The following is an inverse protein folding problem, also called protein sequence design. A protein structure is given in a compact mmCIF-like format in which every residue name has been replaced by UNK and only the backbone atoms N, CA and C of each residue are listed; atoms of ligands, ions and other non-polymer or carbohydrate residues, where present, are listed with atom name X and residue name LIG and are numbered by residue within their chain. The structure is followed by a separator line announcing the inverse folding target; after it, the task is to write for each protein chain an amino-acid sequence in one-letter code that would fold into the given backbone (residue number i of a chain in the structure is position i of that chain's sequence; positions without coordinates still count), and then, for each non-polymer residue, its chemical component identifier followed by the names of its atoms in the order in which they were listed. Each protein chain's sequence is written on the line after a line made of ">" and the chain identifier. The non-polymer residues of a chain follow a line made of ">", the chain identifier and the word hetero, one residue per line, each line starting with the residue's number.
data_IF_753434080492
#
_entry.id   IF_753434080492
#
_cell.length_a   1.000
_cell.length_b   1.000
_cell.length_c   1.000
_cell.angle_alpha   90.00
_cell.angle_beta   90.00
_cell.angle_gamma   90.00
#
_symmetry.space_group_name_H-M   'P 1'
#
loop_
_entity.id
_entity.type
_entity.pdbx_description
1 polymer ?
#
# COMPACT_ATOMS: atom_id res chain seq x y z
N UNK A 1 -2.76 36.85 52.87
CA UNK A 1 -3.61 36.02 51.96
C UNK A 1 -2.60 35.36 50.72
N UNK A 2 -2.48 33.93 51.19
CA UNK A 2 -1.17 33.38 50.22
C UNK A 2 -2.16 32.42 48.70
N UNK A 3 -1.20 32.56 47.82
CA UNK A 3 -1.67 32.51 46.30
C UNK A 3 -1.27 31.30 46.27
N UNK A 4 -1.46 30.34 45.74
CA UNK A 4 -1.37 29.03 45.95
C UNK A 4 -1.14 28.59 44.16
N UNK A 5 0.16 28.25 43.29
CA UNK A 5 0.46 27.92 42.34
C UNK A 5 0.00 27.65 41.48
N UNK A 6 -0.79 27.68 40.66
CA UNK A 6 -1.20 27.06 39.86
C UNK A 6 -0.34 25.92 38.42
N UNK A 7 -0.47 24.48 38.82
CA UNK A 7 0.37 23.97 38.17
C UNK A 7 -0.36 23.90 36.77
N UNK A 8 0.92 24.15 35.65
CA UNK A 8 0.37 24.40 34.53
C UNK A 8 0.38 22.60 34.26
N UNK A 9 -0.50 22.00 33.88
CA UNK A 9 -0.73 20.82 33.27
C UNK A 9 -0.48 20.64 32.27
N UNK A 10 0.77 20.34 31.81
CA UNK A 10 1.67 20.23 30.32
C UNK A 10 0.82 19.11 29.70
N UNK A 11 0.22 19.71 28.86
CA UNK A 11 -0.82 18.25 28.22
C UNK A 11 0.37 18.26 27.16
N UNK A 12 0.81 17.20 27.01
CA UNK A 12 1.62 16.41 25.74
C UNK A 12 1.12 16.05 24.86
N UNK A 13 1.13 16.38 23.94
CA UNK A 13 0.05 15.95 22.54
C UNK A 13 0.21 14.90 22.64
N UNK A 14 -1.01 13.96 22.39
CA UNK A 14 -0.81 12.23 21.82
C UNK A 14 -0.46 12.19 20.88
N UNK A 15 1.06 11.66 20.42
CA UNK A 15 1.14 11.88 19.22
C UNK A 15 0.00 11.02 18.49
N UNK A 16 -0.49 11.82 17.48
CA UNK A 16 -1.41 10.52 16.84
C UNK A 16 -0.77 9.63 16.05
N UNK A 17 -1.11 8.32 16.36
CA UNK A 17 -1.08 7.12 15.92
C UNK A 17 -2.30 6.62 15.11
N UNK A 18 -2.96 7.73 14.57
CA UNK A 18 -4.00 7.72 13.31
C UNK A 18 -3.77 8.69 12.17
N UNK A 19 -4.18 8.24 10.93
CA UNK A 19 -4.09 8.63 10.09
C UNK A 19 -5.44 8.44 9.29
N UNK A 20 -6.04 9.83 8.52
CA UNK A 20 -7.50 9.79 7.76
C UNK A 20 -6.88 9.80 6.79
N UNK A 21 -7.52 9.15 5.68
CA UNK A 21 -7.88 9.10 4.47
C UNK A 21 -9.16 9.63 3.56
N UNK A 22 -10.07 9.84 4.14
CA UNK A 22 -10.95 10.54 3.49
C UNK A 22 -12.45 9.44 2.74
N UNK A 23 -11.75 8.56 2.91
CA UNK A 23 -12.80 7.22 2.48
C UNK A 23 -13.14 6.45 4.20
N UNK A 24 -14.03 5.36 4.19
CA UNK A 24 -14.07 4.21 5.13
C UNK A 24 -13.22 3.21 4.31
N UNK A 25 -12.71 2.36 5.22
CA UNK A 25 -11.38 1.60 4.50
C UNK A 25 -11.95 0.05 5.00
N UNK A 26 -12.34 -1.18 4.26
CA UNK A 26 -12.86 -2.28 4.26
C UNK A 26 -11.89 -3.21 4.25
N UNK A 27 -11.03 -2.68 3.79
CA UNK A 27 -9.49 -4.06 3.77
C UNK A 27 -8.39 -2.99 4.26
N UNK A 28 -7.14 -3.77 4.63
CA UNK A 28 -5.91 -3.18 4.81
C UNK A 28 -5.04 -4.34 4.86
N UNK A 29 -4.00 -4.72 4.26
CA UNK A 29 -3.00 -5.53 4.11
C UNK A 29 -1.34 -4.88 3.86
N UNK A 30 -0.08 -5.51 4.23
CA UNK A 30 0.84 -4.83 4.25
C UNK A 30 1.42 -5.57 2.85
N UNK A 31 2.27 -4.75 2.23
CA UNK A 31 2.45 -4.75 1.35
C UNK A 31 4.88 -4.78 1.38
N UNK A 32 5.32 -5.70 0.95
CA UNK A 32 6.86 -5.69 1.17
C UNK A 32 7.05 -5.87 -0.50
N UNK A 33 7.24 -4.75 -0.57
CA UNK A 33 7.99 -4.75 -2.06
C UNK A 33 9.53 -4.07 -2.52
N UNK A 34 10.36 -5.09 -2.54
CA UNK A 34 11.30 -5.18 -3.06
C UNK A 34 12.12 -3.88 -3.66
N UNK A 35 12.35 -2.21 -3.49
CA UNK A 35 12.64 -1.66 -4.44
C UNK A 35 13.95 -1.94 -4.75
N UNK A 36 14.11 -2.00 -5.80
CA UNK A 36 15.44 -2.05 -6.81
C UNK A 36 16.30 -0.92 -6.50
N UNK A 37 17.25 -1.05 -5.40
CA UNK A 37 18.30 -0.19 -5.77
C UNK A 37 19.09 0.88 -7.44
N UNK A 38 18.97 1.83 -7.45
CA UNK A 38 19.47 2.25 -8.25
C UNK A 38 20.82 1.83 -8.81
N UNK A 39 21.14 0.77 -9.88
CA UNK A 39 22.49 0.50 -9.87
C UNK A 39 23.71 1.24 -9.81
N UNK A 40 24.82 0.94 -8.90
CA UNK A 40 25.92 2.14 -9.06
C UNK A 40 26.26 2.39 -10.53
N UNK A 41 25.95 4.24 -10.06
CA UNK A 41 26.78 4.44 -11.53
C UNK A 41 28.34 3.51 -11.65
N UNK A 42 28.31 3.19 -12.96
CA UNK A 42 29.76 3.33 -13.52
C UNK A 42 31.23 3.35 -12.82
N UNK A 43 31.77 2.86 -11.56
CA UNK A 43 32.88 3.32 -11.25
C UNK A 43 34.00 3.99 -12.14
N UNK A 44 34.11 5.55 -12.15
CA UNK A 44 35.43 5.96 -12.57
C UNK A 44 36.92 5.03 -12.03
N UNK A 45 37.21 4.60 -13.34
CA UNK A 45 38.35 4.05 -13.22
C UNK A 45 39.53 4.34 -12.48
N UNK A 46 39.76 3.29 -11.72
CA UNK A 46 40.66 3.25 -10.63
C UNK A 46 42.09 4.22 -10.79
N UNK A 47 42.37 5.28 -10.72
CA UNK A 47 43.84 5.69 -10.47
C UNK A 47 44.37 5.94 -8.70
N UNK A 48 45.60 6.00 -8.94
CA UNK A 48 46.37 5.25 -7.67
C UNK A 48 46.24 6.16 -5.84
N UNK A 49 45.92 4.97 -5.37
CA UNK A 49 45.62 5.64 -3.95
C UNK A 49 47.07 6.64 -3.46
N UNK A 50 45.78 7.43 -2.87
CA UNK A 50 46.71 8.50 -1.50
C UNK A 50 45.44 8.57 -0.66
N UNK A 51 46.12 7.85 0.41
CA UNK A 51 45.03 8.23 2.02
C UNK A 51 44.78 9.31 2.21
N UNK A 52 43.11 9.90 2.76
CA UNK A 52 42.69 10.69 3.24
C UNK A 52 41.10 9.92 3.70
N UNK A 53 41.19 10.55 5.00
CA UNK A 53 39.65 10.03 5.52
C UNK A 53 38.43 10.53 4.72
N UNK A 54 37.51 9.91 3.80
CA UNK A 54 36.24 10.29 3.28
C UNK A 54 35.29 9.42 3.70
N UNK A 55 34.27 10.11 4.94
CA UNK A 55 33.01 9.08 5.28
C UNK A 55 32.20 8.49 4.59
N UNK A 56 32.33 6.87 4.23
CA UNK A 56 31.60 5.73 3.88
C UNK A 56 29.66 6.15 4.28
N UNK A 57 29.89 7.41 4.07
CA UNK A 57 28.07 7.28 4.06
C UNK A 57 27.38 6.78 3.12
N UNK A 58 27.47 5.47 3.34
CA UNK A 58 26.66 4.60 2.38
C UNK A 58 25.37 5.08 2.87
N UNK A 59 24.50 5.67 2.17
CA UNK A 59 22.95 5.91 1.83
C UNK A 59 22.19 4.05 2.38
N UNK A 60 22.07 4.34 3.55
CA UNK A 60 21.57 2.88 3.70
C UNK A 60 20.06 3.67 2.83
N UNK A 61 19.44 2.58 2.14
CA UNK A 61 18.84 3.03 1.36
C UNK A 61 17.38 2.86 2.56
N UNK A 62 16.56 3.62 2.38
CA UNK A 62 15.57 3.51 3.59
C UNK A 62 14.92 2.74 2.98
N UNK A 63 14.20 1.20 4.12
CA UNK A 63 13.38 0.24 3.75
C UNK A 63 12.22 0.85 3.88
N UNK A 64 11.69 1.36 2.72
CA UNK A 64 10.19 1.75 2.81
C UNK A 64 8.96 0.86 2.45
N UNK A 65 8.22 0.85 3.48
CA UNK A 65 7.42 -0.13 3.68
C UNK A 65 6.12 0.09 3.18
N UNK A 66 5.24 -0.49 3.10
CA UNK A 66 3.90 -0.25 2.18
C UNK A 66 2.71 -0.97 2.98
N UNK A 67 1.35 0.03 3.04
CA UNK A 67 0.42 -0.67 2.96
C UNK A 67 -0.43 -0.26 1.95
N UNK A 68 -1.13 -1.41 1.25
CA UNK A 68 -2.75 -0.97 0.70
C UNK A 68 -4.14 -1.16 1.67
N UNK A 69 -4.68 0.16 1.02
CA UNK A 69 -5.89 0.11 1.53
C UNK A 69 -7.06 -0.20 0.94
N UNK A 70 -8.40 -0.32 1.19
CA UNK A 70 -9.32 -0.15 -0.05
C UNK A 70 -10.81 -0.16 0.40
N UNK A 71 -11.45 0.74 0.70
CA UNK A 71 -12.71 0.93 0.37
C UNK A 71 -13.53 1.84 -0.32
N UNK A 72 -14.63 2.76 0.59
CA UNK A 72 -15.12 3.42 0.10
C UNK A 72 -16.73 3.88 0.69
N UNK A 73 -17.31 4.99 -0.21
CA UNK A 73 -18.65 5.23 0.20
C UNK A 73 -19.32 4.27 -0.21
N UNK A 74 -19.70 3.59 -1.37
CA UNK A 74 -20.65 2.56 -1.95
C UNK A 74 -21.31 3.11 -3.34
N UNK A 75 -21.93 2.64 -3.57
CA UNK A 75 -23.09 2.84 -5.01
C UNK A 75 -23.24 4.19 -4.39
N UNK A 76 -23.55 5.02 -3.09
CA UNK A 76 -24.56 5.39 -2.97
C UNK A 76 -24.45 7.03 -3.03
N UNK A 77 -25.29 8.51 -3.34
CA UNK A 77 -24.61 9.79 -3.34
C UNK A 77 -23.80 10.46 -2.89
N UNK A 78 -23.14 9.79 -1.67
CA UNK A 78 -22.18 10.49 -0.49
C UNK A 78 -21.24 11.68 -1.35
N UNK A 79 -20.97 11.43 -2.29
CA UNK A 79 -19.54 12.04 -2.58
C UNK A 79 -18.25 11.80 -1.99
N UNK A 80 -18.00 10.30 -1.22
CA UNK A 80 -17.05 9.50 -1.06
C UNK A 80 -16.67 8.91 -2.31
N UNK A 81 -15.11 9.16 -2.59
CA UNK A 81 -14.94 7.70 -3.44
C UNK A 81 -15.19 6.18 -2.88
N UNK A 82 -14.89 5.67 -4.19
CA UNK A 82 -14.45 4.07 -4.18
C UNK A 82 -12.90 3.92 -4.79
N UNK A 83 -11.65 3.57 -3.68
CA UNK A 83 -10.60 3.89 -4.19
C UNK A 83 -10.26 2.54 -3.21
N UNK A 84 -8.55 2.31 -3.97
CA UNK A 84 -7.59 1.20 -3.55
C UNK A 84 -6.72 2.41 -3.26
N UNK A 85 -6.11 2.70 -2.27
CA UNK A 85 -4.82 3.15 -2.00
C UNK A 85 -3.43 2.79 -1.74
N UNK A 86 -2.43 2.96 -1.78
CA UNK A 86 -0.67 2.58 -1.23
C UNK A 86 -0.53 3.70 -0.26
N UNK A 87 0.02 3.34 0.72
CA UNK A 87 0.25 4.39 1.70
C UNK A 87 1.83 3.77 2.47
N UNK A 88 2.45 4.76 2.50
CA UNK A 88 3.84 4.23 3.47
C UNK A 88 3.85 4.51 4.79
N UNK A 89 3.97 3.28 4.91
CA UNK A 89 4.90 3.20 6.97
C UNK A 89 5.81 3.72 7.44
N UNK A 90 6.13 4.89 7.62
CA UNK A 90 7.54 4.73 8.50
C UNK A 90 7.59 4.10 10.00
N UNK A 91 8.80 2.99 9.67
CA UNK A 91 8.98 2.02 11.15
C UNK A 91 9.85 3.15 12.31
N UNK A 92 10.57 3.77 11.76
CA UNK A 92 11.41 4.46 12.44
C UNK A 92 10.33 5.96 13.42
N UNK A 93 9.37 6.20 12.77
CA UNK A 93 8.40 7.31 13.09
C UNK A 93 6.98 6.58 13.69
N UNK A 94 7.13 5.06 13.54
CA UNK A 94 5.80 4.39 13.64
C UNK A 94 4.16 4.95 13.17
N UNK A 95 4.47 5.47 11.88
CA UNK A 95 3.74 6.82 11.90
C UNK A 95 3.50 6.28 10.26
N UNK A 96 1.87 6.40 9.70
CA UNK A 96 1.79 6.38 8.28
C UNK A 96 1.65 7.87 7.62
N UNK A 97 1.99 7.83 6.33
CA UNK A 97 2.36 8.71 5.84
C UNK A 97 1.09 9.78 5.53
N UNK A 98 0.93 10.96 5.02
CA UNK A 98 -0.34 12.01 5.85
C UNK A 98 -0.97 11.49 4.45
N UNK A 99 -0.48 11.50 3.20
CA UNK A 99 -0.94 11.53 1.68
C UNK A 99 -0.97 10.14 1.01
N UNK A 100 -1.68 9.64 0.71
CA UNK A 100 -1.11 8.14 -0.22
C UNK A 100 -0.42 8.20 -1.34
N UNK A 101 1.11 7.66 -0.79
CA UNK A 101 1.55 7.16 -2.34
C UNK A 101 0.83 7.62 -3.66
N UNK A 102 -0.23 6.56 -3.67
CA UNK A 102 -0.65 6.11 -4.82
C UNK A 102 -2.45 5.57 -4.67
N UNK A 103 -3.51 6.50 -5.32
CA UNK A 103 -4.57 6.44 -5.45
C UNK A 103 -5.26 5.82 -6.39
N UNK A 104 -5.76 4.77 -6.77
CA UNK A 104 -6.64 4.40 -7.39
C UNK A 104 -8.25 4.69 -7.34
N UNK A 105 -8.76 5.56 -8.12
CA UNK A 105 -10.04 5.69 -7.89
C UNK A 105 -10.79 4.75 -8.72
N UNK A 106 -11.99 3.83 -8.19
CA UNK A 106 -12.54 2.56 -8.78
C UNK A 106 -14.48 2.91 -8.73
N UNK A 107 -14.15 4.19 -9.50
CA UNK A 107 -15.77 4.54 -10.18
C UNK A 107 -16.77 3.87 -8.52
N UNK A 108 -17.81 3.97 -9.33
CA UNK A 108 -19.09 3.36 -8.48
C UNK A 108 -18.70 1.59 -7.88
N UNK A 109 -17.89 1.47 -7.92
CA UNK A 109 -17.44 0.01 -7.39
C UNK A 109 -16.64 -0.28 -6.55
N UNK A 110 -17.46 -0.91 -5.36
CA UNK A 110 -16.65 -0.66 -4.07
C UNK A 110 -15.76 -2.22 -3.84
N UNK A 111 -14.95 -1.73 -3.24
CA UNK A 111 -13.53 -2.30 -3.02
C UNK A 111 -13.87 -3.06 -1.60
N UNK A 112 -14.07 -4.59 -1.11
CA UNK A 112 -14.51 -4.94 0.14
C UNK A 112 -13.47 -5.70 0.45
N UNK A 113 -13.39 -6.32 -0.36
CA UNK A 113 -12.46 -7.42 0.27
C UNK A 113 -10.52 -7.80 -0.77
N UNK A 114 -9.79 -7.95 -0.52
CA UNK A 114 -8.65 -7.76 -1.26
C UNK A 114 -7.74 -8.90 -0.42
N UNK A 115 -6.82 -9.19 -1.69
CA UNK A 115 -5.67 -10.03 -1.13
C UNK A 115 -4.64 -9.43 -2.30
N UNK A 116 -3.36 -9.75 -1.67
CA UNK A 116 -2.46 -9.19 -2.10
C UNK A 116 -1.05 -10.26 -1.57
N UNK A 117 -0.60 -10.15 -3.14
CA UNK A 117 0.16 -11.11 -3.67
C UNK A 117 1.65 -11.24 -3.24
N UNK A 118 2.03 -12.72 -3.15
CA UNK A 118 3.11 -12.75 -1.53
C UNK A 118 4.36 -12.20 -2.30
N UNK A 119 5.11 -11.48 -3.23
CA UNK A 119 5.71 -10.90 -3.76
C UNK A 119 5.45 -9.39 -3.45
N UNK A 120 4.42 -8.72 -3.15
CA UNK A 120 4.05 -7.67 -3.08
C UNK A 120 4.06 -6.69 -4.22
N UNK A 121 3.94 -7.35 -5.65
CA UNK A 121 3.51 -6.36 -6.76
C UNK A 121 2.45 -6.68 -6.98
N UNK A 122 1.24 -7.20 -6.18
CA UNK A 122 -0.29 -7.00 -7.14
C UNK A 122 -1.27 -7.21 -6.09
N UNK A 123 -2.08 -6.77 -6.16
CA UNK A 123 -3.41 -7.18 -5.36
C UNK A 123 -4.52 -7.18 -5.76
N UNK A 124 -5.59 -8.18 -5.32
CA UNK A 124 -6.17 -8.67 -6.43
C UNK A 124 -7.85 -8.20 -5.16
N UNK A 125 -8.30 -7.40 -5.74
CA UNK A 125 -9.92 -7.03 -4.91
C UNK A 125 -10.63 -7.25 -5.46
N UNK A 126 -11.71 -7.72 -4.83
CA UNK A 126 -13.15 -8.19 -4.52
C UNK A 126 -14.24 -6.45 -4.77
N UNK A 127 -15.32 -6.89 -6.28
CA UNK A 127 -16.07 -6.34 -5.92
C UNK A 127 -17.60 -6.68 -6.03
N UNK A 128 -18.72 -5.97 -6.37
CA UNK A 128 -19.83 -7.01 -6.46
C UNK A 128 -20.05 -7.36 -7.61
N UNK A 129 -19.50 -6.98 -8.53
CA UNK A 129 -19.70 -8.09 -10.00
C UNK A 129 -18.12 -8.75 -10.48
N UNK A 130 -17.28 -8.53 -10.00
CA UNK A 130 -15.85 -8.74 -10.54
C UNK A 130 -15.06 -9.12 -9.38
N UNK A 131 -13.56 -9.51 -9.34
CA UNK A 131 -12.55 -9.46 -9.26
C UNK A 131 -11.55 -8.95 -9.84
N UNK A 132 -10.97 -7.48 -9.38
CA UNK A 132 -9.77 -7.30 -10.02
C UNK A 132 -8.45 -7.19 -10.04
N UNK A 133 -7.42 -7.38 -10.70
CA UNK A 133 -5.96 -7.42 -10.29
C UNK A 133 -5.62 -5.99 -11.05
N UNK A 134 -4.82 -5.26 -9.14
CA UNK A 134 -3.77 -4.14 -9.72
C UNK A 134 -2.86 -4.65 -9.34
N UNK A 135 -1.53 -3.80 -9.98
CA UNK A 135 0.41 -3.90 -10.09
C UNK A 135 0.57 -3.01 -9.20
N UNK A 136 1.47 -3.31 -8.47
CA UNK A 136 2.23 -2.13 -7.80
C UNK A 136 3.44 -1.97 -8.37
N UNK A 137 3.92 -0.72 -9.32
CA UNK A 137 5.18 -0.85 -10.02
C UNK A 137 6.04 0.35 -9.53
N UNK A 138 7.11 1.10 -10.44
CA UNK A 138 7.85 2.10 -9.78
C UNK A 138 7.07 3.08 -11.08
N UNK A 139 6.90 4.40 -11.20
CA UNK A 139 6.66 5.21 -11.93
C UNK A 139 8.22 5.45 -12.55
N UNK A 140 8.03 5.36 -14.09
CA UNK A 140 9.59 5.64 -14.47
C UNK A 140 9.33 7.34 -14.60
N UNK A 141 9.52 7.92 -13.70
CA UNK A 141 10.02 9.69 -13.78
C UNK A 141 11.36 9.38 -12.87
N UNK A 142 12.07 10.42 -14.08
CA UNK A 142 14.13 10.37 -13.95
C UNK A 142 14.67 11.24 -12.49
N UNK A 143 13.06 11.75 -11.90
CA UNK A 143 13.30 12.92 -10.69
C UNK A 143 13.15 12.05 -9.60
N UNK A 144 12.30 11.16 -9.17
CA UNK A 144 11.90 10.38 -7.62
C UNK A 144 11.12 8.77 -8.71
N UNK A 145 11.94 7.63 -7.84
CA UNK A 145 11.69 6.42 -7.82
C UNK A 145 10.28 6.51 -7.05
N UNK A 146 9.06 6.23 -7.18
CA UNK A 146 7.36 6.18 -6.79
C UNK A 146 6.64 5.15 -6.96
N UNK A 147 6.19 4.49 -6.16
CA UNK A 147 5.30 3.32 -6.33
C UNK A 147 3.96 3.96 -6.87
N UNK A 148 3.80 3.33 -7.93
CA UNK A 148 2.07 3.37 -8.03
C UNK A 148 1.42 2.25 -8.21
N UNK A 149 0.08 2.38 -8.46
CA UNK A 149 -0.51 1.18 -7.82
C UNK A 149 -1.86 1.60 -9.60
N UNK A 150 -1.75 0.27 -10.28
CA UNK A 150 -2.16 0.44 -11.90
C UNK A 150 -3.03 -0.59 -11.87
N UNK A 151 -4.22 -0.20 -12.33
CA UNK A 151 -5.07 -1.64 -13.00
C UNK A 151 -4.27 -2.38 -13.83
N UNK A 152 -4.63 -3.85 -13.95
CA UNK A 152 -3.85 -4.40 -14.48
C UNK A 152 -4.98 -4.77 -16.08
N UNK A 153 -4.28 -4.98 -17.33
CA UNK A 153 -4.99 -5.49 -17.96
C UNK A 153 -5.74 -7.01 -18.36
N UNK A 154 -4.76 -7.64 -17.13
CA UNK A 154 -5.48 -9.30 -17.02
C UNK A 154 -6.96 -8.91 -16.00
N UNK A 155 -7.59 -9.45 -17.29
CA UNK A 155 -8.87 -9.81 -16.76
C UNK A 155 -8.60 -11.16 -15.94
N UNK A 156 -9.29 -11.04 -14.63
CA UNK A 156 -9.14 -12.88 -13.65
C UNK A 156 -10.75 -13.42 -14.39
N UNK A 157 -10.77 -13.98 -15.63
CA UNK A 157 -12.10 -14.73 -16.16
C UNK A 157 -13.21 -15.33 -15.48
N UNK A 158 -12.47 -16.09 -14.68
CA UNK A 158 -13.59 -16.91 -13.46
C UNK A 158 -14.01 -16.54 -12.27
N UNK A 159 -13.11 -14.73 -12.40
CA UNK A 159 -14.20 -14.42 -10.98
C UNK A 159 -14.91 -12.62 -11.71
N UNK A 160 -15.43 -13.03 -13.12
CA UNK A 160 -16.49 -12.40 -13.26
C UNK A 160 -17.37 -12.69 -13.24
N UNK A 161 -18.57 -11.85 -12.94
CA UNK A 161 -20.15 -12.05 -12.55
C UNK A 161 -20.19 -13.01 -11.95
N UNK A 162 -19.13 -13.45 -10.94
CA UNK A 162 -19.28 -14.39 -9.25
C UNK A 162 -20.09 -13.79 -8.36
N UNK A 163 -20.72 -12.47 -8.47
CA UNK A 163 -21.04 -11.99 -7.34
C UNK A 163 -19.92 -11.63 -6.14
N UNK A 164 -20.32 -10.67 -5.30
CA UNK A 164 -19.09 -10.47 -4.11
C UNK A 164 -18.06 -11.77 -3.49
N UNK A 165 -17.36 -11.41 -3.68
CA UNK A 165 -16.33 -12.31 -2.76
C UNK A 165 -15.97 -11.61 -1.50
N UNK A 166 -16.10 -12.63 -0.40
CA UNK A 166 -15.74 -12.20 1.13
C UNK A 166 -14.64 -12.60 1.58
N UNK A 167 -14.23 -13.57 0.82
CA UNK A 167 -12.74 -13.87 1.52
C UNK A 167 -11.92 -13.55 0.03
N UNK A 168 -10.46 -13.33 -0.09
CA UNK A 168 -9.50 -13.94 -0.64
C UNK A 168 -8.34 -13.95 -0.69
N UNK A 169 -7.38 -15.06 -1.08
CA UNK A 169 -6.24 -15.05 -0.68
C UNK A 169 -5.42 -16.11 -1.42
N UNK A 170 -3.91 -15.71 -1.54
CA UNK A 170 -3.40 -16.39 -1.87
C UNK A 170 -2.62 -17.59 -1.09
N UNK A 171 -2.17 -18.39 -2.03
CA UNK A 171 -1.25 -19.56 -1.54
C UNK A 171 0.17 -18.74 -0.90
N UNK A 172 1.69 -19.42 -0.72
CA UNK A 172 2.71 -18.93 0.58
C UNK A 172 3.34 -18.41 -1.40
N UNK A 173 3.42 -19.62 -2.09
CA UNK A 173 3.98 -19.06 -3.40
C UNK A 173 3.44 -17.88 -4.26
N UNK A 174 2.46 -17.64 -4.08
CA UNK A 174 1.48 -16.69 -5.16
C UNK A 174 0.75 -17.21 -6.30
N UNK A 175 1.20 -18.28 -6.47
CA UNK A 175 1.02 -19.13 -7.59
C UNK A 175 -0.31 -19.69 -8.02
N UNK A 176 -1.15 -19.42 -6.62
CA UNK A 176 -2.78 -19.76 -6.74
C UNK A 176 -3.53 -18.65 -5.76
N UNK A 177 -4.91 -18.72 -6.27
CA UNK A 177 -5.72 -17.59 -5.36
C UNK A 177 -6.96 -18.42 -5.08
N UNK A 178 -6.92 -18.27 -3.95
CA UNK A 178 -8.85 -19.13 -3.22
C UNK A 178 -9.72 -17.61 -2.98
N UNK A 179 -10.58 -17.84 -3.27
CA UNK A 179 -11.85 -16.82 -3.52
C UNK A 179 -13.42 -17.81 -2.61
N UNK A 180 -13.79 -17.09 -1.75
CA UNK A 180 -15.09 -17.49 -1.43
C UNK A 180 -16.12 -16.54 -1.35
N UNK A 181 -17.51 -16.88 -2.24
CA UNK A 181 -18.56 -15.86 -2.58
C UNK A 181 -19.46 -16.08 -1.31
N UNK A 182 -20.70 -15.10 -1.88
CA UNK A 182 -21.71 -14.85 -0.77
C UNK A 182 -22.82 -16.28 -1.10
N UNK A 183 -22.39 -16.61 -2.27
CA UNK A 183 -23.25 -18.32 -2.72
C UNK A 183 -22.74 -19.29 -2.08
N UNK A 184 -21.77 -19.25 -0.77
CA UNK A 184 -21.32 -20.02 -0.47
C UNK A 184 -20.33 -21.17 -0.51
N UNK A 185 -19.71 -20.79 -2.32
CA UNK A 185 -18.98 -21.84 -2.89
C UNK A 185 -17.67 -21.16 -2.58
N UNK A 186 -16.46 -22.49 -2.69
CA UNK A 186 -15.22 -21.78 -2.51
C UNK A 186 -14.57 -22.41 -3.99
N UNK A 187 -13.94 -21.30 -4.72
CA UNK A 187 -12.73 -21.91 -5.75
C UNK A 187 -11.55 -21.37 -5.60
N UNK A 188 -10.89 -22.11 -6.32
CA UNK A 188 -9.39 -22.29 -6.52
C UNK A 188 -8.91 -21.82 -7.48
N UNK A 189 -8.01 -21.18 -8.33
CA UNK A 189 -7.40 -21.13 -9.47
C UNK A 189 -6.05 -20.81 -9.18
N UNK A 190 -5.36 -21.70 -10.18
CA UNK A 190 -3.86 -21.92 -10.17
C UNK A 190 -3.64 -21.74 -11.94
#
# INVERSE_FOLDING_TARGET
>A
MFEMPRKKIRIVPLTRNFQKYGLPLYAAAWVWYKLLDPDPDPDPDPGPSTSDEISNAKSKSAQKSYIVLAGGGGEGRSGIPNAVLLVEFDFTAKSLSNLPVSKFVTASDLPYRMAVHPRGDGVVCSFPKSCRLYVIDEEKSEEIKKLVLNLSDKVLTRLEDVGQQLALKFNNEGSALAAGGEDGNLMVMA
#
